data_IF_773001473094
#
_entry.id   IF_773001473094
#
_cell.length_a   1.000
_cell.length_b   1.000
_cell.length_c   1.000
_cell.angle_alpha   90.00
_cell.angle_beta   90.00
_cell.angle_gamma   90.00
#
_symmetry.space_group_name_H-M   'P 1'
#
loop_
_entity.id
_entity.type
_entity.pdbx_description
1 polymer ?
#
# COMPACT_ATOMS: atom_id res chain seq x y z
N UNK A 1 20.20 6.44 24.19
CA UNK A 1 20.19 5.59 23.25
C UNK A 1 19.13 5.67 22.18
N UNK A 2 19.38 5.82 20.72
CA UNK A 2 18.23 6.36 19.82
C UNK A 2 18.33 5.63 18.88
N UNK A 3 19.68 4.36 18.75
CA UNK A 3 20.02 4.09 17.42
C UNK A 3 19.56 2.10 17.66
N UNK A 4 19.41 1.40 16.58
CA UNK A 4 19.19 0.32 16.67
C UNK A 4 19.55 -0.30 15.41
N UNK A 5 19.97 -1.71 15.40
CA UNK A 5 20.46 -1.81 14.14
C UNK A 5 19.43 -3.27 14.11
N UNK A 6 19.25 -3.83 13.04
CA UNK A 6 18.62 -4.98 12.42
C UNK A 6 19.75 -5.98 12.16
N UNK A 7 19.25 -7.23 12.74
CA UNK A 7 20.60 -7.84 13.24
C UNK A 7 20.75 -9.03 12.15
N UNK A 8 19.54 -9.03 11.00
CA UNK A 8 19.55 -10.01 9.87
C UNK A 8 20.24 -9.44 9.17
N UNK A 9 20.33 -8.35 8.93
CA UNK A 9 21.11 -7.02 7.83
C UNK A 9 22.43 -6.75 8.17
N UNK A 10 23.19 -7.09 9.03
CA UNK A 10 24.45 -7.51 9.19
C UNK A 10 25.49 -7.77 7.92
N UNK A 11 26.36 -7.39 7.53
CA UNK A 11 27.20 -7.62 6.66
C UNK A 11 28.39 -7.65 6.25
N UNK A 12 29.46 -8.41 6.12
CA UNK A 12 31.04 -8.96 6.33
C UNK A 12 31.84 -7.73 5.95
N UNK A 13 30.93 -6.94 5.44
CA UNK A 13 31.54 -5.39 4.71
C UNK A 13 31.34 -4.14 5.36
N UNK A 14 31.16 -4.57 6.99
CA UNK A 14 30.65 -3.77 8.23
C UNK A 14 29.62 -2.80 7.80
N UNK A 15 28.63 -3.06 7.28
CA UNK A 15 27.09 -2.54 6.69
C UNK A 15 26.22 -3.23 7.54
N UNK A 16 24.58 -2.67 8.33
CA UNK A 16 24.04 -3.29 8.59
C UNK A 16 22.67 -1.88 8.18
N UNK A 17 21.39 -2.30 8.35
CA UNK A 17 20.60 -1.65 8.32
C UNK A 17 20.25 -0.56 9.97
N UNK A 18 20.78 0.52 10.21
CA UNK A 18 20.40 1.18 11.33
C UNK A 18 19.27 2.07 11.22
N UNK A 19 18.11 1.98 12.33
CA UNK A 19 17.37 2.99 12.12
C UNK A 19 17.63 4.19 13.98
N UNK A 20 16.90 5.26 13.68
CA UNK A 20 17.83 6.30 14.56
C UNK A 20 15.84 6.96 14.99
N UNK A 21 15.68 6.77 16.19
CA UNK A 21 14.14 6.92 16.87
C UNK A 21 14.18 8.09 16.88
N UNK A 22 15.08 9.01 17.21
CA UNK A 22 15.33 10.42 17.13
C UNK A 22 15.33 11.37 16.38
N UNK A 23 15.77 10.87 15.17
CA UNK A 23 15.87 11.26 13.80
C UNK A 23 14.46 10.59 12.72
N UNK A 24 13.72 9.85 13.24
CA UNK A 24 12.91 8.94 12.83
C UNK A 24 12.96 8.56 11.25
N UNK A 25 14.80 7.85 11.13
CA UNK A 25 15.19 8.16 9.97
C UNK A 25 16.21 6.84 10.12
N UNK A 26 16.53 6.27 8.92
CA UNK A 26 17.67 5.42 8.74
C UNK A 26 18.95 6.04 8.01
N UNK A 27 19.92 5.83 9.32
CA UNK A 27 21.28 6.61 9.44
C UNK A 27 22.03 5.39 9.08
N UNK A 28 23.47 6.37 9.21
CA UNK A 28 24.57 5.31 8.65
C UNK A 28 25.34 5.48 10.54
N UNK A 29 25.77 4.28 10.73
CA UNK A 29 26.74 4.25 12.31
C UNK A 29 27.77 4.08 11.61
N UNK A 30 29.01 5.28 11.39
CA UNK A 30 30.15 5.10 11.32
C UNK A 30 31.31 4.63 12.29
N UNK A 31 30.41 4.21 13.45
CA UNK A 31 31.44 3.32 14.80
C UNK A 31 30.39 1.98 15.09
N UNK A 32 29.63 1.63 13.72
CA UNK A 32 29.09 0.12 14.18
C UNK A 32 29.34 -0.85 14.39
N UNK A 33 31.22 -1.17 14.07
CA UNK A 33 31.64 -2.44 14.56
C UNK A 33 32.28 -2.42 16.03
N UNK A 34 32.35 -1.23 16.15
CA UNK A 34 33.26 -1.06 17.93
C UNK A 34 31.65 -1.26 18.58
N UNK A 35 30.29 -0.47 18.20
CA UNK A 35 29.13 -1.23 19.01
C UNK A 35 28.74 -2.52 19.03
N UNK A 36 28.93 -3.15 17.84
CA UNK A 36 28.78 -4.50 17.63
C UNK A 36 29.50 -5.45 18.27
N UNK A 37 30.90 -4.76 18.65
CA UNK A 37 31.87 -5.85 19.24
C UNK A 37 31.67 -5.68 21.12
N UNK A 38 31.03 -4.51 21.57
CA UNK A 38 30.50 -4.40 23.05
C UNK A 38 29.38 -5.18 23.05
N UNK A 39 28.65 -5.91 22.31
CA UNK A 39 27.70 -6.75 22.72
C UNK A 39 28.72 -8.21 22.45
N UNK A 40 29.34 -8.55 21.73
CA UNK A 40 30.38 -9.47 21.42
C UNK A 40 29.85 -10.15 20.09
N UNK A 41 29.34 -9.52 19.21
CA UNK A 41 29.13 -9.91 18.01
C UNK A 41 30.07 -9.18 17.32
N UNK A 42 30.57 -10.53 16.85
CA UNK A 42 31.55 -10.02 15.25
C UNK A 42 31.10 -10.34 13.76
N UNK A 43 30.78 -8.80 13.19
CA UNK A 43 30.56 -8.43 12.30
C UNK A 43 31.22 -9.27 10.97
N UNK A 44 32.48 -9.61 11.29
CA UNK A 44 33.07 -10.24 10.23
C UNK A 44 32.40 -11.76 9.66
N UNK A 45 32.31 -12.17 10.47
CA UNK A 45 31.84 -13.56 11.17
C UNK A 45 30.14 -13.96 10.68
N UNK A 46 29.39 -12.61 10.79
CA UNK A 46 28.39 -12.63 10.06
C UNK A 46 27.90 -12.51 8.34
N UNK A 47 27.10 -13.00 7.69
CA UNK A 47 26.25 -12.95 6.46
C UNK A 47 25.18 -12.27 6.42
N UNK A 48 25.14 -11.56 5.26
CA UNK A 48 23.60 -11.07 5.67
C UNK A 48 22.27 -11.87 5.21
N UNK A 49 21.74 -11.94 6.14
CA UNK A 49 20.52 -13.35 5.75
C UNK A 49 19.08 -12.59 5.78
N UNK A 50 19.36 -11.45 6.00
CA UNK A 50 17.33 -10.65 5.56
C UNK A 50 18.13 -9.40 4.69
N UNK A 51 16.47 -9.32 4.06
CA UNK A 51 16.71 -7.95 3.15
C UNK A 51 16.68 -6.81 4.29
N UNK A 52 17.34 -5.56 4.07
CA UNK A 52 17.31 -3.83 4.38
C UNK A 52 15.79 -3.39 4.26
N UNK A 53 15.54 -2.80 4.91
CA UNK A 53 14.42 -2.27 4.85
C UNK A 53 14.39 -1.53 3.67
N UNK A 54 15.39 -0.91 3.26
CA UNK A 54 15.16 0.11 1.57
C UNK A 54 15.38 -1.14 0.71
N UNK A 55 16.17 -2.48 1.07
CA UNK A 55 15.58 -3.20 -0.11
C UNK A 55 14.37 -3.96 -0.32
N UNK A 56 13.52 -3.73 1.05
CA UNK A 56 12.11 -4.33 1.13
C UNK A 56 11.36 -3.23 0.15
N UNK A 57 11.11 -1.90 0.69
CA UNK A 57 10.94 -0.93 -0.28
C UNK A 57 11.28 -0.85 -1.90
N UNK A 58 12.32 -1.38 -2.03
CA UNK A 58 12.35 -1.28 -3.53
C UNK A 58 11.69 -2.83 -4.20
N UNK A 59 11.72 -3.66 -3.14
CA UNK A 59 11.71 -4.75 -3.73
C UNK A 59 10.15 -4.96 -3.93
N UNK A 60 9.27 -4.45 -2.54
CA UNK A 60 7.67 -3.87 -2.75
C UNK A 60 7.63 -2.63 -4.12
N UNK A 61 8.75 -1.74 -4.22
CA UNK A 61 7.99 -1.11 -5.82
C UNK A 61 8.67 -1.59 -6.89
N UNK A 62 9.44 -2.55 -6.65
CA UNK A 62 9.74 -3.28 -8.14
C UNK A 62 8.45 -4.33 -8.28
N UNK A 63 7.92 -5.19 -7.53
CA UNK A 63 7.02 -5.70 -7.45
C UNK A 63 5.64 -4.91 -7.54
N UNK A 64 5.51 -3.74 -6.87
CA UNK A 64 4.53 -2.93 -7.65
C UNK A 64 4.83 -2.32 -9.20
N UNK A 65 5.81 -2.02 -9.40
CA UNK A 65 6.24 -2.21 -10.93
C UNK A 65 5.81 -3.70 -12.22
N UNK A 66 5.84 -4.70 -11.05
CA UNK A 66 6.06 -5.93 -11.94
C UNK A 66 4.42 -6.45 -11.68
N UNK A 67 3.52 -5.76 -10.64
CA UNK A 67 2.08 -5.78 -10.54
C UNK A 67 1.66 -5.09 -11.34
N UNK A 68 2.39 -4.15 -12.50
CA UNK A 68 1.28 -3.22 -12.70
C UNK A 68 1.87 -3.70 -14.54
N UNK A 69 2.61 -4.96 -14.53
CA UNK A 69 2.78 -5.67 -16.10
C UNK A 69 2.12 -6.21 -16.62
N UNK A 70 1.01 -6.82 -16.43
CA UNK A 70 0.44 -6.57 -17.84
C UNK A 70 0.86 -7.53 -18.88
N UNK A 71 -0.06 -8.22 -19.33
CA UNK A 71 0.10 -9.38 -20.50
C UNK A 71 1.30 -8.83 -21.72
N UNK A 72 2.82 -8.65 -21.39
CA UNK A 72 3.81 -8.07 -22.25
C UNK A 72 3.84 -8.56 -23.23
N UNK A 73 3.34 -7.35 -24.23
CA UNK A 73 2.85 -7.42 -25.86
C UNK A 73 1.35 -7.60 -26.00
N UNK A 74 0.42 -7.55 -25.17
CA UNK A 74 -0.55 -7.46 -25.48
C UNK A 74 -1.56 -6.17 -25.89
N UNK A 75 -2.27 -5.28 -26.88
CA UNK A 75 -2.48 -4.49 -27.05
C UNK A 75 -3.80 -4.52 -26.46
N UNK A 76 -4.53 -4.42 -25.52
CA UNK A 76 -6.08 -4.10 -24.71
C UNK A 76 -6.63 -2.78 -24.80
N UNK A 77 -7.51 -3.14 -25.60
CA UNK A 77 -8.58 -2.54 -25.97
C UNK A 77 -9.43 -1.36 -24.33
N UNK A 78 -9.43 -0.30 -24.13
CA UNK A 78 -10.13 0.31 -22.87
C UNK A 78 -11.38 0.33 -22.76
N UNK A 79 -12.35 0.19 -21.86
CA UNK A 79 -13.76 0.02 -22.00
C UNK A 79 -13.61 0.92 -20.76
N UNK A 80 -15.49 1.34 -20.99
CA UNK A 80 -15.48 2.51 -20.56
C UNK A 80 -16.95 2.51 -19.95
N UNK A 81 -18.00 3.02 -19.16
CA UNK A 81 -19.01 2.97 -18.77
C UNK A 81 -19.56 2.39 -17.66
N UNK A 82 -20.85 2.19 -17.28
CA UNK A 82 -21.18 1.83 -16.29
C UNK A 82 -20.45 0.65 -15.72
N UNK A 83 -20.34 0.55 -14.53
CA UNK A 83 -19.36 -0.54 -14.18
C UNK A 83 -17.91 -0.91 -14.41
N UNK A 84 -17.32 0.14 -15.15
CA UNK A 84 -15.81 -0.04 -15.54
C UNK A 84 -15.13 1.78 -15.24
N UNK A 85 -15.85 1.88 -14.19
CA UNK A 85 -15.29 2.93 -13.45
C UNK A 85 -13.64 2.36 -13.31
N UNK A 86 -12.76 3.00 -13.21
CA UNK A 86 -11.04 2.78 -12.66
C UNK A 86 -10.90 3.61 -11.10
N UNK A 87 -10.43 2.76 -10.12
CA UNK A 87 -10.06 3.31 -9.40
C UNK A 87 -8.49 4.45 -9.37
N UNK A 88 -8.55 5.73 -9.24
CA UNK A 88 -6.78 6.17 -8.54
C UNK A 88 -6.20 5.69 -7.46
N UNK A 89 -4.82 5.20 -8.31
CA UNK A 89 -4.49 4.59 -6.44
C UNK A 89 -3.47 6.37 -5.85
N UNK A 90 -3.90 6.42 -4.63
CA UNK A 90 -3.45 7.45 -4.09
C UNK A 90 -1.98 7.07 -2.93
N UNK A 91 -1.00 5.85 -3.11
CA UNK A 91 -0.29 5.71 -2.62
C UNK A 91 -0.45 4.37 -1.62
N UNK A 92 0.05 3.35 -1.86
CA UNK A 92 0.12 2.06 -1.53
C UNK A 92 -1.70 1.56 -1.13
N UNK A 93 -2.85 1.99 -2.45
CA UNK A 93 -4.23 1.46 -2.26
C UNK A 93 -4.37 0.80 -2.93
N UNK A 94 -3.59 0.14 -3.88
CA UNK A 94 -4.42 -1.09 -4.77
C UNK A 94 -4.57 -2.26 -4.17
N UNK A 95 -4.70 -2.79 -3.30
CA UNK A 95 -5.13 -3.62 -2.83
C UNK A 95 -6.54 -3.44 -2.47
N UNK A 96 -6.86 -2.35 -1.67
CA UNK A 96 -8.17 -1.72 -1.50
C UNK A 96 -8.92 -1.31 -2.89
N UNK A 97 -8.24 -1.06 -3.85
CA UNK A 97 -8.72 -1.06 -4.93
C UNK A 97 -9.88 -2.19 -5.28
N UNK A 98 -8.48 -3.34 -5.58
CA UNK A 98 -9.12 -4.74 -6.09
C UNK A 98 -10.25 -5.21 -5.27
N UNK A 99 -10.09 -4.72 -3.94
CA UNK A 99 -11.61 -5.26 -3.06
C UNK A 99 -12.93 -4.71 -3.44
N UNK A 100 -12.56 -3.64 -3.62
CA UNK A 100 -13.70 -2.66 -3.70
C UNK A 100 -14.48 -2.56 -5.10
N UNK A 101 -13.54 -2.85 -6.14
CA UNK A 101 -14.04 -3.36 -7.52
C UNK A 101 -14.55 -5.02 -7.46
N UNK A 102 -13.76 -6.13 -6.79
CA UNK A 102 -14.43 -6.79 -6.35
C UNK A 102 -15.74 -7.28 -6.04
N UNK A 103 -16.05 -6.27 -5.06
CA UNK A 103 -17.13 -6.02 -4.60
C UNK A 103 -18.70 -5.62 -5.29
N UNK A 104 -17.62 -4.88 -6.10
CA UNK A 104 -18.79 -4.31 -7.23
C UNK A 104 -19.92 -5.09 -8.28
N UNK A 105 -18.97 -6.84 -7.84
CA UNK A 105 -19.66 -7.05 -9.19
C UNK A 105 -20.55 -8.20 -8.01
N UNK A 106 -20.53 -8.35 -6.62
CA UNK A 106 -21.51 -9.12 -6.04
C UNK A 106 -22.70 -8.80 -5.50
N UNK A 107 -23.90 -9.25 -6.20
CA UNK A 107 -25.49 -8.75 -5.98
C UNK A 107 -26.33 -7.95 -5.04
N UNK A 108 -26.08 -8.71 -3.94
CA UNK A 108 -26.04 -8.20 -2.32
C UNK A 108 -25.41 -6.49 -1.97
N UNK A 109 -24.30 -7.23 -2.79
CA UNK A 109 -23.54 -5.38 -2.17
C UNK A 109 -24.24 -4.13 -3.62
N UNK A 110 -24.22 -4.54 -4.15
CA UNK A 110 -24.93 -3.72 -5.40
C UNK A 110 -26.59 -3.32 -5.52
N UNK A 111 -27.31 -4.63 -4.97
CA UNK A 111 -28.38 -3.91 -4.30
C UNK A 111 -28.68 -3.01 -3.03
N UNK A 112 -28.14 -3.08 -2.14
CA UNK A 112 -27.45 -2.25 -0.65
C UNK A 112 -26.85 -1.04 -1.29
N UNK A 113 -25.99 -0.51 -2.08
CA UNK A 113 -24.94 0.11 -2.17
C UNK A 113 -24.84 1.31 -3.25
N UNK A 114 -25.44 0.43 -4.50
CA UNK A 114 -26.07 1.40 -5.75
C UNK A 114 -27.47 1.58 -5.65
N UNK A 115 -28.33 0.31 -6.27
CA UNK A 115 -29.82 0.31 -6.07
C UNK A 115 -30.02 1.27 -4.95
N UNK A 116 -29.82 1.35 -3.85
CA UNK A 116 -29.92 1.30 -2.10
C UNK A 116 -29.30 2.98 -2.25
N UNK A 117 -28.55 3.61 -2.90
CA UNK A 117 -27.47 4.74 -2.61
C UNK A 117 -28.60 5.96 -2.40
N UNK A 118 -29.22 6.03 -2.83
CA UNK A 118 -30.33 6.99 -2.79
C UNK A 118 -31.00 7.65 -1.52
N UNK A 119 -31.67 6.45 -0.83
CA UNK A 119 -32.08 6.58 0.27
C UNK A 119 -31.16 6.69 1.22
N UNK A 120 -30.13 5.95 1.20
CA UNK A 120 -28.93 6.18 1.97
C UNK A 120 -28.41 7.38 2.18
N UNK A 121 -28.07 7.90 1.42
CA UNK A 121 -27.33 9.48 1.06
C UNK A 121 -28.21 10.20 1.20
N UNK A 122 -29.55 10.17 1.15
CA UNK A 122 -30.50 10.92 1.65
C UNK A 122 -30.99 11.13 3.33
N UNK A 123 -30.40 9.88 4.29
CA UNK A 123 -30.32 10.29 5.58
C UNK A 123 -29.36 10.88 6.42
N UNK A 124 -28.50 11.38 5.38
CA UNK A 124 -26.56 11.68 6.26
C UNK A 124 -27.22 13.12 5.37
N UNK A 125 -26.61 14.60 6.21
CA UNK A 125 -26.90 15.68 5.84
C UNK A 125 -25.67 15.77 4.92
N UNK A 126 -25.17 16.52 3.91
CA UNK A 126 -24.55 16.29 3.12
C UNK A 126 -22.94 16.75 3.39
N UNK A 127 -23.14 17.68 4.33
CA UNK A 127 -21.71 18.14 4.99
C UNK A 127 -20.83 16.92 5.82
N UNK A 128 -21.92 16.05 6.31
CA UNK A 128 -21.44 14.60 7.32
C UNK A 128 -21.67 13.83 6.46
N UNK A 129 -21.66 13.30 5.26
CA UNK A 129 -21.52 12.28 4.15
C UNK A 129 -20.53 11.53 4.60
N UNK A 130 -19.02 12.28 5.12
CA UNK A 130 -17.58 11.60 5.18
C UNK A 130 -17.65 11.18 7.00
N UNK A 131 -18.54 11.15 7.90
CA UNK A 131 -18.53 10.60 9.06
C UNK A 131 -19.27 9.11 8.97
N UNK A 132 -20.55 9.25 8.15
CA UNK A 132 -21.19 8.21 7.78
C UNK A 132 -20.35 7.01 7.02
N UNK A 133 -20.34 5.87 7.64
CA UNK A 133 -19.94 4.69 6.69
C UNK A 133 -20.65 4.10 5.84
N UNK A 134 -21.72 4.26 5.84
CA UNK A 134 -23.37 3.61 4.98
C UNK A 134 -22.98 4.93 3.58
N UNK A 135 -23.21 5.86 4.28
CA UNK A 135 -22.64 7.00 3.08
C UNK A 135 -21.51 7.20 2.22
N UNK A 136 -20.72 7.17 2.61
CA UNK A 136 -19.39 7.01 2.02
C UNK A 136 -19.58 5.77 1.21
N UNK A 137 -19.77 4.88 1.48
CA UNK A 137 -19.85 3.38 0.46
C UNK A 137 -20.84 3.28 -0.23
N UNK A 138 -21.81 3.99 -0.24
CA UNK A 138 -23.34 4.66 -1.41
C UNK A 138 -22.38 5.34 -2.37
N UNK A 139 -22.10 6.58 -1.49
CA UNK A 139 -21.42 7.51 -2.39
C UNK A 139 -19.99 6.77 -3.72
N UNK A 140 -19.11 6.23 -3.22
CA UNK A 140 -18.35 4.97 -3.67
C UNK A 140 -18.81 4.47 -4.76
N UNK A 141 -20.07 3.31 -4.09
CA UNK A 141 -20.26 2.52 -5.39
C UNK A 141 -21.00 2.94 -6.71
N UNK A 142 -21.75 3.85 -6.04
CA UNK A 142 -23.18 4.32 -6.74
C UNK A 142 -22.01 5.05 -8.14
N UNK A 143 -20.48 5.75 -7.64
CA UNK A 143 -19.73 6.59 -8.43
C UNK A 143 -19.22 5.55 -9.34
N UNK A 144 -19.02 4.25 -8.85
CA UNK A 144 -17.95 3.57 -9.79
C UNK A 144 -19.34 2.48 -10.74
N UNK A 145 -20.40 2.80 -10.34
CA UNK A 145 -21.55 1.71 -11.33
C UNK A 145 -21.59 3.24 -12.15
N UNK A 146 -22.08 4.41 -11.92
CA UNK A 146 -22.58 4.98 -12.62
C UNK A 146 -22.45 4.92 -14.13
N UNK A 147 -21.07 5.41 -14.02
CA UNK A 147 -20.16 5.26 -15.91
C UNK A 147 -19.90 7.32 -15.51
N UNK A 148 -19.99 7.77 -14.97
CA UNK A 148 -19.99 8.61 -15.23
C UNK A 148 -18.47 9.21 -14.77
N UNK A 149 -17.63 8.72 -13.70
CA UNK A 149 -16.38 8.53 -13.97
C UNK A 149 -15.05 7.84 -14.54
N UNK A 150 -16.09 6.68 -15.62
CA UNK A 150 -15.52 5.99 -16.72
C UNK A 150 -14.58 7.07 -17.28
N UNK A 151 -13.52 7.14 -17.42
CA UNK A 151 -12.39 8.47 -18.39
C UNK A 151 -11.03 7.31 -18.57
#
# INVERSE_FOLDING_TARGET
FPLVVKLGTISSDGTADVFSYDEDDAVIDPNLEKHLAHFGIDAKTLKKTEKSTLELELDMNQKWEWAKCQEDGASLESIFGPGYTGLINIGSSCYMNSVLQSLLIVPSFITRFVDGAGPILARVPPLDVHLDFNGQVAKLFAGMASGDYSV
#
